data_IF_030978854781
#
_entry.id   IF_030978854781
#
_cell.length_a   1.000
_cell.length_b   1.000
_cell.length_c   1.000
_cell.angle_alpha   90.00
_cell.angle_beta   90.00
_cell.angle_gamma   90.00
#
_symmetry.space_group_name_H-M   'P 1'
#
loop_
_entity.id
_entity.type
_entity.pdbx_description
1 polymer ?
#
# COMPACT_ATOMS: atom_id res chain seq x y z
N UNK A 1 39.00 10.93 -34.87
CA UNK A 1 39.20 11.37 -35.00
C UNK A 1 38.48 12.70 -33.96
N UNK A 2 39.73 13.15 -33.02
CA UNK A 2 39.07 14.11 -32.01
C UNK A 2 40.08 15.33 -32.11
N UNK A 3 39.99 16.60 -32.30
CA UNK A 3 40.68 17.64 -32.15
C UNK A 3 41.39 18.01 -31.17
N UNK A 4 42.70 18.23 -31.34
CA UNK A 4 43.34 18.73 -30.41
C UNK A 4 43.09 20.00 -30.10
N UNK A 5 43.11 21.22 -29.42
CA UNK A 5 43.33 22.29 -28.92
C UNK A 5 44.09 22.49 -28.15
N UNK A 6 45.69 22.67 -28.66
CA UNK A 6 46.29 23.73 -27.83
C UNK A 6 46.25 25.41 -27.90
N UNK A 7 46.18 26.20 -26.87
CA UNK A 7 46.39 27.39 -26.94
C UNK A 7 47.17 27.21 -25.56
N UNK A 8 48.48 28.00 -25.26
CA UNK A 8 48.69 28.28 -24.52
C UNK A 8 48.62 29.86 -24.28
N UNK A 9 48.37 30.21 -22.67
CA UNK A 9 48.07 31.78 -22.32
C UNK A 9 49.10 31.92 -20.83
N UNK A 10 49.57 32.25 -21.22
CA UNK A 10 50.81 33.67 -19.99
C UNK A 10 50.49 33.83 -18.78
N UNK A 11 50.96 33.16 -18.05
CA UNK A 11 51.33 33.40 -16.50
C UNK A 11 51.15 35.03 -16.37
N UNK A 12 50.57 35.76 -15.39
CA UNK A 12 50.13 36.71 -14.83
C UNK A 12 50.67 36.68 -13.34
N UNK A 13 51.53 36.83 -13.16
CA UNK A 13 51.79 37.16 -11.37
C UNK A 13 51.59 38.06 -11.08
N UNK A 14 50.37 38.16 -10.44
CA UNK A 14 49.22 38.88 -9.69
C UNK A 14 50.01 38.93 -8.93
N UNK A 15 50.69 40.26 -8.23
CA UNK A 15 50.85 40.67 -7.23
C UNK A 15 49.94 40.81 -5.90
N UNK A 16 49.95 39.56 -5.03
CA UNK A 16 48.77 39.70 -3.85
C UNK A 16 49.32 40.60 -2.93
N UNK A 17 49.03 41.95 -2.98
CA UNK A 17 49.33 42.12 -1.72
C UNK A 17 48.58 41.99 -0.69
N UNK A 18 49.59 41.79 0.75
CA UNK A 18 49.16 41.24 1.48
C UNK A 18 48.43 42.11 2.45
N UNK A 19 47.36 43.08 1.86
CA UNK A 19 46.79 43.92 2.61
C UNK A 19 46.38 43.17 3.85
N UNK A 20 47.52 44.59 4.72
CA UNK A 20 46.97 44.35 6.61
C UNK A 20 45.87 43.95 7.22
N UNK A 21 45.74 42.60 7.21
CA UNK A 21 44.58 41.84 8.17
C UNK A 21 44.17 42.57 9.46
N UNK A 22 43.56 43.77 9.36
CA UNK A 22 43.41 44.71 10.51
C UNK A 22 42.33 43.65 11.52
N UNK A 23 43.47 42.96 12.23
CA UNK A 23 42.39 42.12 13.32
C UNK A 23 41.27 43.04 13.62
N UNK A 24 39.73 42.53 13.40
CA UNK A 24 38.91 43.74 14.03
C UNK A 24 38.85 43.64 15.16
N UNK A 25 38.66 44.79 16.22
CA UNK A 25 38.81 44.89 17.37
C UNK A 25 37.49 43.92 17.53
N UNK A 26 37.27 43.16 18.67
CA UNK A 26 36.13 42.48 19.45
C UNK A 26 35.01 43.01 19.20
N UNK A 27 34.03 42.49 18.39
CA UNK A 27 32.77 43.34 18.15
C UNK A 27 31.90 43.20 19.33
N UNK A 28 31.82 44.60 19.75
CA UNK A 28 30.68 44.65 20.91
C UNK A 28 29.58 44.03 20.46
N UNK A 29 28.81 43.04 21.72
CA UNK A 29 27.98 42.14 21.58
C UNK A 29 26.89 42.53 21.08
N UNK A 30 26.65 42.26 19.65
CA UNK A 30 25.37 43.29 18.87
C UNK A 30 24.60 42.08 17.98
N UNK A 31 23.21 42.20 18.16
CA UNK A 31 22.31 41.15 17.22
C UNK A 31 22.79 41.68 15.51
N UNK A 32 23.12 40.82 15.27
CA UNK A 32 23.09 41.02 13.21
C UNK A 32 22.02 40.31 12.75
N UNK A 33 20.75 40.69 11.97
CA UNK A 33 19.96 39.96 11.08
C UNK A 33 20.57 39.70 10.05
N UNK A 34 20.68 38.51 9.86
CA UNK A 34 21.12 37.85 8.73
C UNK A 34 20.69 37.14 7.74
N UNK A 35 18.90 37.57 8.30
CA UNK A 35 18.18 37.08 7.34
C UNK A 35 16.72 37.40 7.71
N UNK A 36 15.56 37.76 6.37
CA UNK A 36 14.34 37.82 6.88
C UNK A 36 13.80 36.88 5.93
N UNK A 37 12.42 36.34 6.57
CA UNK A 37 11.88 35.18 5.85
C UNK A 37 10.48 35.92 5.67
N UNK A 38 10.01 35.68 4.31
CA UNK A 38 8.91 36.62 3.98
C UNK A 38 7.92 35.49 4.10
N UNK A 39 7.67 34.55 3.61
CA UNK A 39 7.01 33.05 3.79
C UNK A 39 7.69 31.77 4.61
N UNK A 40 6.44 30.84 5.32
CA UNK A 40 7.18 29.95 6.24
C UNK A 40 6.49 28.72 5.32
N UNK A 41 7.07 27.68 5.34
CA UNK A 41 6.94 26.50 4.81
C UNK A 41 6.19 25.45 5.75
N UNK A 42 4.93 24.91 5.38
CA UNK A 42 4.16 24.21 6.34
C UNK A 42 4.10 23.01 5.97
N UNK A 43 4.49 21.97 6.57
CA UNK A 43 4.42 20.78 6.87
C UNK A 43 3.15 20.18 7.13
N UNK A 44 2.02 19.44 6.28
CA UNK A 44 0.58 18.61 6.36
C UNK A 44 1.27 17.45 6.01
N UNK A 45 0.68 16.66 7.41
CA UNK A 45 0.55 15.08 7.20
C UNK A 45 -0.37 14.68 6.08
N UNK A 46 0.02 14.03 5.32
CA UNK A 46 -0.44 13.55 4.14
C UNK A 46 -0.16 12.06 3.94
N UNK A 47 -1.58 11.48 4.07
CA UNK A 47 -1.78 9.25 3.80
C UNK A 47 -1.56 9.52 2.11
N UNK A 48 -1.18 9.48 1.76
CA UNK A 48 -1.16 8.56 -0.24
C UNK A 48 -2.03 7.33 0.38
N UNK A 49 -2.58 7.10 -1.18
CA UNK A 49 -3.36 5.74 -1.40
C UNK A 49 -1.78 5.32 -2.10
N UNK A 50 -0.97 4.38 -1.65
CA UNK A 50 0.33 3.71 -1.61
C UNK A 50 -0.54 2.68 -2.71
N UNK A 51 -1.62 1.96 -2.78
CA UNK A 51 -2.12 0.83 -3.50
C UNK A 51 -2.38 1.11 -4.98
N UNK A 52 -3.16 2.59 -5.17
CA UNK A 52 -3.66 3.25 -6.28
C UNK A 52 -2.15 3.61 -7.18
N UNK A 53 -1.30 4.13 -6.22
CA UNK A 53 0.05 4.41 -6.77
C UNK A 53 0.46 3.87 -7.94
N UNK A 54 0.78 2.63 -6.95
CA UNK A 54 1.11 1.27 -7.26
C UNK A 54 0.44 0.80 -8.23
N UNK A 55 -0.94 0.30 -8.78
CA UNK A 55 -1.86 0.04 -9.34
C UNK A 55 -1.24 0.85 -10.94
N UNK A 56 -1.35 1.95 -10.68
CA UNK A 56 -1.02 2.65 -12.25
C UNK A 56 0.88 2.87 -12.60
N UNK A 57 1.42 2.27 -12.18
CA UNK A 57 2.91 2.35 -12.40
C UNK A 57 3.08 0.73 -12.81
N UNK A 58 2.28 -0.30 -12.10
CA UNK A 58 2.82 -1.53 -12.50
C UNK A 58 1.95 -2.40 -13.28
N UNK A 59 3.17 -3.13 -14.32
CA UNK A 59 2.65 -4.65 -14.95
C UNK A 59 1.51 -5.47 -14.11
N UNK A 60 0.04 -5.18 -14.68
CA UNK A 60 -0.58 -6.70 -14.40
C UNK A 60 0.04 -8.17 -14.84
N UNK A 61 -0.23 -9.52 -13.87
CA UNK A 61 0.37 -10.60 -14.16
C UNK A 61 -0.28 -11.32 -13.61
N UNK A 62 -1.21 -12.03 -15.28
CA UNK A 62 -2.28 -12.83 -15.04
C UNK A 62 -2.10 -14.00 -14.85
N UNK A 63 -0.93 -14.86 -15.59
CA UNK A 63 -1.16 -16.36 -15.44
C UNK A 63 0.40 -16.60 -15.79
N UNK A 64 0.75 -17.67 -15.29
CA UNK A 64 2.04 -18.27 -15.89
C UNK A 64 2.44 -18.47 -17.10
N UNK A 65 1.30 -19.24 -17.71
CA UNK A 65 1.09 -18.95 -19.40
C UNK A 65 0.99 -17.65 -20.29
N UNK A 66 0.80 -16.57 -19.42
CA UNK A 66 1.06 -15.32 -20.10
C UNK A 66 2.72 -14.91 -20.00
N UNK A 67 3.14 -15.20 -20.81
CA UNK A 67 4.86 -14.22 -21.20
C UNK A 67 4.70 -13.11 -20.79
N UNK A 68 4.88 -11.88 -20.00
CA UNK A 68 4.93 -10.66 -19.91
C UNK A 68 6.15 -10.33 -20.81
N UNK A 69 5.69 -10.25 -22.25
CA UNK A 69 6.44 -9.85 -23.27
C UNK A 69 7.09 -8.25 -23.05
N UNK A 70 6.27 -7.40 -22.38
CA UNK A 70 6.95 -6.32 -21.41
C UNK A 70 7.76 -6.32 -20.41
N UNK A 71 8.30 -7.47 -19.88
CA UNK A 71 9.17 -7.09 -18.86
C UNK A 71 10.34 -6.68 -18.68
N UNK A 72 10.82 -6.16 -19.81
CA UNK A 72 12.10 -5.68 -19.96
C UNK A 72 11.83 -4.09 -19.74
N UNK A 73 10.73 -3.60 -19.82
CA UNK A 73 10.56 -2.36 -19.20
C UNK A 73 9.84 -1.72 -17.89
N UNK A 74 9.22 -2.75 -17.04
CA UNK A 74 9.22 -2.83 -15.54
C UNK A 74 10.15 -2.59 -14.70
N UNK A 75 9.94 -1.59 -13.94
CA UNK A 75 10.38 -0.88 -12.79
C UNK A 75 11.00 -1.94 -12.10
N UNK A 76 12.21 -2.31 -11.26
CA UNK A 76 12.28 -2.68 -10.10
C UNK A 76 11.81 -2.07 -9.15
N UNK A 77 11.52 -3.05 -8.05
CA UNK A 77 11.24 -2.54 -6.62
C UNK A 77 11.91 -1.99 -6.38
N UNK A 78 13.54 -1.59 -5.79
CA UNK A 78 14.15 -1.04 -5.43
C UNK A 78 14.02 0.81 -6.40
N UNK A 79 13.83 0.93 -7.58
CA UNK A 79 13.50 1.77 -8.70
C UNK A 79 12.16 2.57 -7.61
N UNK A 80 11.11 1.57 -7.91
CA UNK A 80 10.02 2.32 -7.05
C UNK A 80 9.66 2.95 -5.68
N UNK A 81 10.86 2.40 -4.84
CA UNK A 81 10.52 2.45 -3.80
C UNK A 81 11.20 3.92 -3.76
N UNK A 82 12.52 4.54 -4.33
CA UNK A 82 13.26 5.93 -4.63
C UNK A 82 12.06 6.69 -5.39
N UNK A 83 11.22 6.14 -6.44
CA UNK A 83 10.15 7.14 -7.23
C UNK A 83 8.89 6.81 -6.73
N UNK A 84 8.72 6.31 -5.67
CA UNK A 84 7.16 6.84 -5.23
C UNK A 84 7.40 7.93 -3.86
N UNK A 85 7.02 8.83 -3.92
CA UNK A 85 7.07 9.99 -2.46
C UNK A 85 6.07 9.17 -1.26
N UNK A 86 6.38 7.96 -1.07
CA UNK A 86 5.50 7.88 0.48
C UNK A 86 6.66 7.05 1.39
N UNK A 87 6.72 6.78 2.47
CA UNK A 87 7.83 6.68 3.20
C UNK A 87 7.98 4.68 3.64
N UNK A 88 9.19 4.46 3.73
CA UNK A 88 8.95 2.64 3.28
C UNK A 88 8.44 2.00 4.24
N UNK A 89 7.55 2.32 5.04
CA UNK A 89 6.27 1.54 6.04
C UNK A 89 5.49 1.58 5.22
N UNK A 90 4.47 2.97 4.48
CA UNK A 90 3.45 2.90 3.64
C UNK A 90 3.92 2.10 2.31
N UNK A 91 4.56 2.29 1.40
CA UNK A 91 5.97 1.31 0.51
C UNK A 91 5.07 0.00 0.81
N UNK A 92 5.65 -0.37 1.32
CA UNK A 92 5.62 -2.13 2.56
C UNK A 92 4.23 -2.58 2.24
N UNK A 93 3.33 -1.48 3.08
CA UNK A 93 2.15 -2.06 3.14
C UNK A 93 1.44 -1.48 1.93
N UNK A 94 1.59 -0.60 0.98
CA UNK A 94 0.76 -0.70 -0.09
C UNK A 94 1.26 -1.66 -0.82
N UNK A 95 2.52 -2.31 -0.72
CA UNK A 95 2.78 -3.57 -2.10
C UNK A 95 2.45 -4.80 -1.39
N UNK A 96 1.84 -4.52 -0.50
CA UNK A 96 1.11 -5.70 0.09
C UNK A 96 -0.49 -5.99 -0.05
N UNK A 97 -1.41 -4.36 0.05
CA UNK A 97 -2.22 -4.07 -0.41
C UNK A 97 -2.77 -4.23 -1.87
N UNK A 98 -1.75 -4.22 -2.68
CA UNK A 98 -1.88 -4.15 -4.27
C UNK A 98 -1.39 -5.48 -4.19
N UNK A 99 -1.01 -6.63 -3.77
CA UNK A 99 -0.59 -7.99 -4.11
C UNK A 99 0.61 -7.85 -5.06
N UNK A 100 1.57 -6.82 -4.99
CA UNK A 100 2.91 -6.86 -5.53
C UNK A 100 3.46 -7.94 -5.29
N UNK A 101 4.63 -8.31 -6.62
CA UNK A 101 5.34 -9.65 -6.42
C UNK A 101 6.98 -8.95 -7.38
N UNK A 102 8.11 -9.45 -6.88
CA UNK A 102 9.13 -9.71 -7.84
C UNK A 102 9.02 -10.82 -8.80
N UNK A 103 8.95 -11.00 -10.35
CA UNK A 103 9.36 -11.94 -11.28
C UNK A 103 10.59 -11.26 -11.68
N UNK A 104 11.96 -12.18 -12.04
CA UNK A 104 13.12 -11.92 -12.96
C UNK A 104 13.11 -10.13 -12.70
N UNK A 105 13.84 -10.23 -11.19
CA UNK A 105 13.99 -8.50 -10.85
C UNK A 105 13.20 -7.51 -11.66
N UNK A 106 12.32 -7.84 -11.88
CA UNK A 106 11.22 -6.67 -12.37
C UNK A 106 10.23 -6.66 -11.24
N UNK A 107 9.98 -5.68 -10.79
CA UNK A 107 8.26 -5.24 -9.78
C UNK A 107 6.94 -5.42 -11.13
N UNK A 108 5.97 -6.36 -10.40
CA UNK A 108 4.80 -6.76 -11.12
C UNK A 108 3.52 -6.69 -10.27
N UNK A 109 2.71 -6.54 -10.47
CA UNK A 109 1.17 -7.39 -9.48
C UNK A 109 0.43 -8.10 -10.09
N UNK A 110 -0.21 -8.92 -9.30
CA UNK A 110 -1.56 -10.01 -9.90
C UNK A 110 -2.59 -8.97 -9.86
N UNK A 111 -3.41 -9.27 -11.07
CA UNK A 111 -4.82 -9.59 -11.20
C UNK A 111 -5.12 -9.65 -9.90
N UNK A 112 -6.52 -8.55 -10.12
CA UNK A 112 -7.25 -9.34 -8.60
C UNK A 112 -8.39 -10.51 -9.25
N UNK A 113 -8.40 -10.87 -10.46
CA UNK A 113 -8.84 -12.19 -10.47
C UNK A 113 -7.94 -13.34 -10.20
N UNK A 114 -6.97 -13.20 -10.58
CA UNK A 114 -5.45 -14.07 -9.96
C UNK A 114 -5.40 -14.36 -8.48
N UNK A 115 -5.50 -12.78 -7.68
CA UNK A 115 -5.45 -13.60 -6.29
C UNK A 115 -6.56 -13.92 -5.73
N UNK A 116 -7.66 -13.89 -6.19
CA UNK A 116 -8.48 -14.85 -6.31
C UNK A 116 -8.91 -16.43 -6.35
N UNK A 117 -7.90 -16.67 -7.28
CA UNK A 117 -7.48 -17.92 -7.55
C UNK A 117 -6.78 -18.52 -7.09
N UNK A 118 -5.76 -17.83 -6.60
CA UNK A 118 -4.70 -18.52 -5.67
C UNK A 118 -5.05 -18.45 -4.53
N UNK A 119 -5.84 -17.67 -3.79
CA UNK A 119 -6.64 -17.97 -2.50
C UNK A 119 -6.96 -18.66 -2.08
N UNK A 120 -7.85 -19.44 -3.01
CA UNK A 120 -9.01 -20.25 -3.04
C UNK A 120 -7.73 -21.51 -2.99
N UNK A 121 -6.81 -21.99 -4.05
CA UNK A 121 -6.16 -23.01 -3.87
C UNK A 121 -5.54 -23.25 -3.03
N UNK A 122 -4.45 -22.46 -2.76
CA UNK A 122 -3.87 -22.02 -1.15
C UNK A 122 -4.60 -22.58 0.00
N UNK A 123 -6.01 -22.04 0.05
CA UNK A 123 -6.48 -22.46 1.30
C UNK A 123 -7.07 -24.11 1.09
N UNK A 124 -7.33 -23.79 -0.01
CA UNK A 124 -7.68 -25.94 -0.17
C UNK A 124 -6.61 -26.88 0.04
N UNK A 125 -5.43 -26.20 -0.37
CA UNK A 125 -4.22 -27.24 0.37
C UNK A 125 -4.20 -27.09 1.62
N UNK A 126 -4.16 -25.83 2.11
CA UNK A 126 -3.72 -25.70 3.90
C UNK A 126 -5.07 -26.43 4.61
N UNK A 127 -5.80 -26.56 3.98
CA UNK A 127 -7.05 -27.44 4.68
C UNK A 127 -6.74 -29.13 4.36
N UNK A 128 -5.80 -29.60 3.12
CA UNK A 128 -5.61 -30.83 3.07
C UNK A 128 -4.39 -31.27 3.65
N UNK A 129 -3.55 -30.31 4.24
CA UNK A 129 -2.69 -30.71 4.97
C UNK A 129 -2.41 -31.07 6.26
N UNK A 130 -3.68 -29.78 7.00
CA UNK A 130 -3.47 -29.21 8.01
C UNK A 130 -3.86 -30.63 9.28
N UNK A 131 -4.74 -31.34 8.52
CA UNK A 131 -5.62 -31.96 9.48
C UNK A 131 -6.38 -31.62 10.40
N UNK A 132 -6.62 -32.16 11.90
CA UNK A 132 -7.45 -32.12 13.02
C UNK A 132 -7.15 -30.74 13.98
N UNK A 133 -5.61 -30.14 13.56
CA UNK A 133 -4.73 -29.51 14.37
C UNK A 133 -4.39 -28.22 13.68
N UNK A 134 -5.58 -26.81 13.99
CA UNK A 134 -6.04 -25.69 13.89
C UNK A 134 -4.59 -24.80 13.81
N UNK A 135 -3.06 -25.25 13.91
CA UNK A 135 -2.25 -24.30 13.88
C UNK A 135 -1.54 -23.54 13.07
N UNK A 136 -2.03 -23.14 11.93
CA UNK A 136 -2.01 -22.31 10.80
C UNK A 136 -3.34 -21.34 11.05
N UNK A 137 -4.32 -21.34 12.29
CA UNK A 137 -5.43 -20.60 12.31
C UNK A 137 -5.12 -19.94 13.80
N UNK A 138 -4.70 -20.38 15.14
CA UNK A 138 -4.52 -19.78 15.92
C UNK A 138 -2.96 -19.48 15.82
N UNK A 139 -2.25 -20.02 15.82
CA UNK A 139 -0.71 -19.94 16.16
C UNK A 139 -0.06 -19.51 15.41
N UNK A 140 -0.33 -19.50 13.72
CA UNK A 140 0.00 -19.20 12.90
C UNK A 140 1.40 -20.14 12.70
N UNK A 141 1.75 -19.86 10.99
CA UNK A 141 2.70 -20.74 10.40
C UNK A 141 3.98 -19.97 9.90
N UNK A 142 5.05 -20.40 9.97
CA UNK A 142 6.04 -19.69 8.78
C UNK A 142 5.39 -19.73 7.50
N UNK A 143 6.25 -19.18 6.81
CA UNK A 143 6.03 -18.59 5.26
C UNK A 143 6.55 -19.78 4.62
N UNK A 144 7.55 -20.18 5.10
CA UNK A 144 8.51 -21.29 4.27
C UNK A 144 7.29 -22.13 4.43
N UNK A 145 6.63 -22.92 5.91
CA UNK A 145 5.61 -24.25 5.85
C UNK A 145 4.76 -24.12 5.32
N UNK A 146 4.52 -22.70 4.58
CA UNK A 146 2.90 -22.92 3.49
C UNK A 146 3.70 -23.05 2.18
N UNK A 147 4.95 -22.64 1.89
CA UNK A 147 5.37 -22.87 0.52
C UNK A 147 5.60 -24.20 0.42
N UNK A 148 6.26 -24.78 1.71
CA UNK A 148 5.88 -26.22 1.25
C UNK A 148 5.24 -27.39 1.10
N UNK A 149 3.87 -26.73 2.25
CA UNK A 149 2.38 -27.13 1.77
C UNK A 149 2.04 -27.20 0.17
N UNK A 150 2.63 -26.12 -0.28
CA UNK A 150 2.38 -25.99 -1.70
C UNK A 150 2.87 -26.72 -2.75
N UNK A 151 3.88 -26.97 -2.24
CA UNK A 151 5.30 -27.91 -3.25
C UNK A 151 4.98 -29.25 -3.22
N UNK A 152 4.56 -29.42 -1.99
CA UNK A 152 3.83 -31.16 -1.93
C UNK A 152 2.83 -31.41 -2.85
N UNK A 153 2.00 -30.60 -2.62
CA UNK A 153 0.52 -30.51 -3.41
C UNK A 153 0.31 -30.36 -5.24
N UNK A 154 1.62 -29.45 -5.37
CA UNK A 154 2.17 -29.30 -6.99
C UNK A 154 0.93 -28.82 -7.61
N UNK A 155 -0.02 -28.07 -7.36
CA UNK A 155 -1.23 -27.49 -8.28
C UNK A 155 -0.71 -26.17 -8.46
N UNK A 156 0.18 -25.47 -8.22
CA UNK A 156 0.92 -24.25 -8.04
C UNK A 156 2.48 -24.15 -8.60
N UNK A 157 2.89 -24.92 -8.95
CA UNK A 157 4.16 -25.22 -8.84
C UNK A 157 4.58 -24.52 -10.47
N UNK A 158 3.37 -24.27 -11.21
CA UNK A 158 4.41 -23.37 -12.43
C UNK A 158 4.01 -21.67 -12.07
N UNK A 159 3.65 -21.11 -11.07
CA UNK A 159 2.89 -20.11 -10.01
C UNK A 159 4.60 -19.43 -9.82
N UNK A 160 5.06 -18.16 -10.15
CA UNK A 160 6.23 -17.47 -9.05
C UNK A 160 5.89 -17.79 -7.85
N UNK A 161 6.85 -18.39 -6.87
CA UNK A 161 6.89 -18.47 -5.43
C UNK A 161 6.21 -17.23 -4.55
N UNK A 162 7.05 -16.20 -5.28
CA UNK A 162 6.96 -14.98 -4.77
C UNK A 162 5.34 -14.48 -4.96
N UNK A 163 4.98 -14.75 -6.07
CA UNK A 163 3.26 -14.53 -6.68
C UNK A 163 2.26 -15.20 -5.52
N UNK A 164 2.55 -16.31 -5.08
CA UNK A 164 1.64 -17.29 -3.71
C UNK A 164 2.06 -16.53 -2.22
N UNK A 165 3.51 -15.92 -2.45
CA UNK A 165 3.56 -14.81 -0.97
C UNK A 165 3.15 -13.58 -1.18
N UNK A 166 2.69 -13.19 -2.29
CA UNK A 166 2.14 -11.72 -1.91
C UNK A 166 0.30 -12.07 -1.63
N UNK A 167 0.04 -13.61 -2.21
CA UNK A 167 -1.71 -13.53 -1.64
C UNK A 167 -1.36 -13.75 -0.03
N UNK A 168 -0.47 -14.40 0.88
CA UNK A 168 -0.58 -14.92 1.63
C UNK A 168 -0.20 -14.00 2.48
N UNK A 169 0.69 -13.02 2.20
CA UNK A 169 0.76 -11.61 2.80
C UNK A 169 -0.26 -10.67 2.62
N UNK A 170 -1.35 -10.71 1.80
CA UNK A 170 -2.49 -10.16 2.19
C UNK A 170 -3.53 -10.81 2.45
N UNK A 171 -3.59 -12.07 2.10
CA UNK A 171 -5.11 -12.16 2.94
C UNK A 171 -4.97 -12.63 4.46
N UNK A 172 -3.51 -12.90 4.76
CA UNK A 172 -3.58 -13.71 6.34
C UNK A 172 -3.25 -12.64 7.73
N UNK A 173 -3.45 -12.55 8.47
CA UNK A 173 -2.67 -11.79 9.78
C UNK A 173 -1.46 -12.39 9.77
N UNK A 174 -0.30 -10.85 9.90
CA UNK A 174 1.18 -11.12 10.25
C UNK A 174 1.26 -11.18 12.10
N UNK A 175 1.45 -12.08 12.15
CA UNK A 175 1.97 -12.56 13.84
C UNK A 175 3.28 -12.17 14.14
N UNK A 176 3.42 -11.63 15.11
CA UNK A 176 5.20 -11.91 15.72
C UNK A 176 5.33 -12.20 16.45
N UNK A 177 5.74 -13.50 16.77
CA UNK A 177 5.75 -14.27 18.20
C UNK A 177 7.22 -13.93 19.27
N UNK A 178 7.03 -14.61 20.42
CA UNK A 178 7.91 -14.03 21.31
C UNK A 178 9.24 -14.09 21.58
N UNK A 179 9.71 -14.81 20.37
CA UNK A 179 11.34 -15.14 19.75
C UNK A 179 11.43 -14.51 19.21
N UNK A 180 10.34 -13.49 18.00
CA UNK A 180 10.77 -12.28 17.09
C UNK A 180 10.72 -12.80 16.27
N UNK A 181 10.08 -13.76 15.94
CA UNK A 181 10.19 -14.27 14.56
C UNK A 181 8.25 -14.08 13.76
N UNK A 182 8.08 -13.92 12.03
CA UNK A 182 7.54 -13.55 11.50
C UNK A 182 6.42 -15.00 11.49
N UNK A 183 4.97 -15.00 11.94
CA UNK A 183 3.78 -16.06 11.55
C UNK A 183 2.96 -15.74 10.68
N UNK A 184 2.08 -15.96 10.06
CA UNK A 184 1.44 -15.69 9.22
C UNK A 184 -0.11 -16.95 10.10
N UNK A 185 -0.82 -15.93 10.25
CA UNK A 185 -2.31 -16.99 10.75
C UNK A 185 -3.60 -16.72 9.58
N UNK A 186 -3.94 -17.70 9.55
CA UNK A 186 -5.64 -17.28 8.92
C UNK A 186 -6.46 -16.96 9.93
N UNK A 187 -7.06 -15.43 9.93
CA UNK A 187 -7.84 -14.85 10.30
C UNK A 187 -9.33 -14.38 9.37
N UNK A 188 -10.55 -15.51 9.80
CA UNK A 188 -11.53 -15.77 8.89
C UNK A 188 -12.06 -14.00 8.75
N UNK A 189 -12.32 -13.33 9.93
CA UNK A 189 -12.48 -11.56 9.15
C UNK A 189 -12.03 -10.85 8.46
N UNK A 190 -10.25 -11.28 8.51
CA UNK A 190 -9.44 -10.76 7.76
C UNK A 190 -9.23 -10.80 6.82
N UNK A 191 -9.21 -12.33 5.80
CA UNK A 191 -9.29 -12.78 4.74
C UNK A 191 -10.71 -12.36 4.11
N UNK A 192 -11.89 -12.52 4.68
CA UNK A 192 -13.11 -12.30 4.49
C UNK A 192 -12.83 -10.83 3.74
N UNK A 193 -12.62 -9.80 4.45
CA UNK A 193 -12.25 -8.46 3.90
C UNK A 193 -11.40 -8.23 2.55
N UNK A 194 -10.60 -9.04 2.46
CA UNK A 194 -9.58 -9.20 1.96
C UNK A 194 -10.29 -9.45 0.15
N UNK A 195 -10.68 -10.95 0.30
CA UNK A 195 -11.32 -11.49 -0.61
C UNK A 195 -12.52 -10.57 -1.00
N UNK A 196 -13.51 -10.03 -0.27
CA UNK A 196 -14.33 -8.97 -0.62
C UNK A 196 -13.77 -7.60 -1.42
N UNK A 197 -12.99 -7.25 -1.01
CA UNK A 197 -12.22 -6.02 -1.34
C UNK A 197 -11.72 -6.67 -3.23
N UNK A 198 -11.03 -7.96 -3.17
CA UNK A 198 -10.80 -8.35 -4.57
C UNK A 198 -11.95 -8.56 -5.33
N UNK A 199 -12.81 -9.40 -5.21
CA UNK A 199 -14.25 -9.42 -5.81
C UNK A 199 -14.78 -7.87 -6.87
N UNK A 200 -14.49 -6.73 -5.74
CA UNK A 200 -14.64 -5.95 -6.29
C UNK A 200 -14.02 -5.19 -6.96
N UNK A 201 -12.74 -5.42 -6.93
CA UNK A 201 -11.62 -4.44 -7.96
C UNK A 201 -11.76 -5.53 -8.97
N UNK A 202 -11.77 -6.45 -9.06
CA UNK A 202 -12.56 -7.79 -9.69
C UNK A 202 -13.18 -7.16 -11.13
N UNK A 203 -13.99 -6.14 -10.75
CA UNK A 203 -15.36 -6.37 -11.41
C UNK A 203 -15.40 -4.89 -11.27
N UNK A 204 -14.77 -3.35 -11.90
CA UNK A 204 -14.51 -2.01 -11.57
C UNK A 204 -15.74 -1.44 -12.01
N UNK A 205 -16.26 -1.97 -13.35
CA UNK A 205 -17.40 -1.27 -13.92
C UNK A 205 -18.83 -2.04 -13.52
N UNK A 206 -18.67 -3.10 -12.84
CA UNK A 206 -19.96 -3.78 -12.62
C UNK A 206 -20.91 -2.89 -11.30
N UNK A 207 -21.91 -2.89 -11.82
CA UNK A 207 -23.03 -2.58 -11.03
C UNK A 207 -23.43 -3.76 -10.46
N UNK A 208 -23.52 -4.47 -9.02
CA UNK A 208 -24.16 -5.45 -8.04
C UNK A 208 -25.32 -4.99 -7.27
N UNK A 209 -26.31 -6.01 -7.46
CA UNK A 209 -27.41 -6.05 -6.39
C UNK A 209 -26.03 -6.38 -4.82
N UNK A 210 -26.77 -6.24 -4.09
CA UNK A 210 -26.51 -6.66 -2.30
C UNK A 210 -26.32 -8.01 -2.36
N UNK A 211 -27.30 -9.03 -2.81
CA UNK A 211 -27.29 -10.20 -2.80
C UNK A 211 -26.95 -10.47 -3.86
N UNK A 212 -26.64 -10.34 -5.02
CA UNK A 212 -25.45 -10.53 -5.87
C UNK A 212 -24.22 -10.35 -5.92
N UNK A 213 -23.69 -9.61 -5.29
CA UNK A 213 -22.16 -9.33 -4.47
C UNK A 213 -22.14 -10.22 -3.60
N UNK A 214 -22.77 -10.12 -2.40
CA UNK A 214 -22.85 -11.47 -1.28
C UNK A 214 -23.04 -13.02 -1.77
N UNK A 215 -23.59 -13.09 -2.92
CA UNK A 215 -23.19 -14.48 -3.36
C UNK A 215 -22.04 -14.72 -4.20
N UNK A 216 -21.61 -14.09 -4.82
CA UNK A 216 -20.29 -13.85 -6.15
C UNK A 216 -19.22 -13.63 -4.69
N UNK A 217 -19.35 -13.05 -3.56
CA UNK A 217 -18.43 -13.16 -2.57
C UNK A 217 -18.05 -14.69 -1.49
N UNK A 218 -19.15 -15.05 -1.26
CA UNK A 218 -19.40 -16.50 -1.24
C UNK A 218 -18.54 -17.41 -1.78
N UNK A 219 -18.86 -17.72 -2.77
CA UNK A 219 -18.44 -18.51 -3.28
C UNK A 219 -16.90 -18.26 -4.11
N UNK A 220 -16.24 -16.86 -3.17
CA UNK A 220 -14.83 -17.02 -3.19
C UNK A 220 -13.98 -16.59 -1.97
N UNK A 221 -14.73 -17.27 -0.97
CA UNK A 221 -14.38 -17.27 0.31
C UNK A 221 -14.32 -18.88 0.86
N UNK A 222 -13.78 -19.27 2.18
CA UNK A 222 -13.78 -20.57 2.53
C UNK A 222 -15.10 -20.38 3.93
N UNK A 223 -15.81 -21.62 4.06
CA UNK A 223 -16.45 -21.98 4.93
C UNK A 223 -16.46 -21.63 5.74
N UNK A 224 -15.40 -21.06 6.50
CA UNK A 224 -15.24 -20.58 7.89
C UNK A 224 -15.78 -18.39 7.78
N UNK A 225 -15.47 -18.14 6.75
CA UNK A 225 -15.83 -16.88 5.87
C UNK A 225 -17.27 -16.48 6.00
N UNK A 226 -17.99 -17.91 5.90
CA UNK A 226 -19.64 -17.43 5.09
C UNK A 226 -20.47 -16.36 6.30
N UNK A 227 -20.29 -17.42 7.26
CA UNK A 227 -21.45 -16.40 8.41
C UNK A 227 -21.02 -14.93 8.56
N UNK A 228 -19.57 -14.41 8.17
CA UNK A 228 -18.90 -13.11 8.23
C UNK A 228 -18.79 -12.09 7.60
N UNK A 229 -19.81 -12.33 6.15
CA UNK A 229 -20.07 -11.81 5.32
C UNK A 229 -20.92 -10.82 5.48
N UNK A 230 -19.85 -9.31 5.79
CA UNK A 230 -21.06 -8.08 6.05
C UNK A 230 -20.89 -7.44 5.19
N UNK A 231 -21.26 -6.33 4.37
CA UNK A 231 -20.93 -5.02 3.43
C UNK A 231 -20.09 -3.78 4.12
N UNK A 232 -20.55 -4.18 5.49
CA UNK A 232 -19.93 -2.97 6.69
C UNK A 232 -18.44 -3.51 6.49
N UNK A 233 -17.46 -4.61 6.94
CA UNK A 233 -15.88 -4.71 6.54
C UNK A 233 -15.75 -4.06 5.17
N UNK A 234 -16.68 -3.82 4.12
CA UNK A 234 -15.85 -3.35 3.18
C UNK A 234 -16.29 -2.09 3.31
N UNK A 235 -16.33 -1.04 3.84
CA UNK A 235 -16.61 0.17 3.84
C UNK A 235 -15.47 1.34 3.56
N UNK A 236 -15.77 1.98 2.79
CA UNK A 236 -14.52 2.66 2.11
C UNK A 236 -13.94 2.36 0.48
N UNK A 237 -14.40 0.61 0.14
CA UNK A 237 -13.98 0.13 -0.89
C UNK A 237 -15.20 -0.08 -2.13
N UNK A 238 -16.14 0.78 -1.41
CA UNK A 238 -17.82 0.49 -1.93
C UNK A 238 -18.71 1.98 -1.90
N UNK A 239 -19.56 1.84 -2.70
CA UNK A 239 -20.75 2.86 -2.71
C UNK A 239 -21.93 2.01 -2.81
N UNK A 240 -22.92 2.33 -2.08
CA UNK A 240 -24.34 1.79 -1.80
C UNK A 240 -25.63 2.54 -2.59
N UNK A 241 -26.10 2.95 -3.54
CA UNK A 241 -26.87 3.76 -3.99
C UNK A 241 -28.40 3.21 -3.19
N UNK A 242 -29.47 4.11 -2.92
CA UNK A 242 -30.64 3.83 -2.04
C UNK A 242 -31.43 2.81 -2.86
N UNK A 243 -31.09 2.37 -3.99
CA UNK A 243 -31.53 1.21 -4.45
C UNK A 243 -31.08 -0.10 -4.15
N UNK A 244 -29.80 0.07 -3.40
CA UNK A 244 -29.36 -1.06 -2.77
C UNK A 244 -28.03 -1.36 -3.68
N UNK A 245 -27.75 -1.16 -4.93
CA UNK A 245 -26.87 -1.18 -5.84
C UNK A 245 -25.82 -0.95 -5.06
N UNK A 246 -24.63 -1.86 -5.48
CA UNK A 246 -23.17 -2.13 -4.90
C UNK A 246 -22.03 -1.92 -5.64
N UNK A 247 -21.17 -0.70 -6.00
CA UNK A 247 -20.16 -0.48 -6.99
C UNK A 247 -18.65 0.09 -6.51
N UNK A 248 -17.69 -0.81 -6.96
CA UNK A 248 -16.50 -0.24 -6.16
C UNK A 248 -16.51 1.24 -6.55
N UNK A 249 -15.39 1.46 -5.41
CA UNK A 249 -15.14 3.07 -5.26
C UNK A 249 -13.38 2.73 -5.27
N UNK A 250 -12.28 3.62 -6.45
CA UNK A 250 -11.05 3.52 -6.20
C UNK A 250 -10.67 4.52 -4.79
N UNK A 251 -9.77 4.28 -3.99
CA UNK A 251 -9.70 4.57 -2.59
C UNK A 251 -9.62 6.13 -2.54
N UNK A 252 -9.41 6.85 -3.48
CA UNK A 252 -9.25 8.39 -3.61
C UNK A 252 -10.30 9.28 -3.22
N UNK A 253 -11.77 8.27 -4.15
CA UNK A 253 -13.07 8.97 -3.59
C UNK A 253 -14.01 8.80 -1.98
N UNK A 254 -12.82 7.53 -1.33
CA UNK A 254 -13.76 7.49 -0.24
C UNK A 254 -12.95 8.40 0.63
N UNK A 255 -11.68 9.12 0.80
CA UNK A 255 -11.30 10.12 1.53
C UNK A 255 -12.33 11.21 1.86
N UNK A 256 -12.97 11.57 0.85
CA UNK A 256 -13.72 13.00 0.82
C UNK A 256 -15.28 12.25 1.43
N UNK A 257 -15.89 11.35 1.12
CA UNK A 257 -17.06 10.21 1.63
C UNK A 257 -17.11 10.42 2.96
N UNK A 258 -16.14 9.94 3.49
CA UNK A 258 -15.79 9.56 5.23
C UNK A 258 -16.23 10.92 5.77
N UNK A 259 -15.78 11.80 5.40
CA UNK A 259 -15.57 13.36 5.72
C UNK A 259 -17.53 13.97 6.15
N UNK A 260 -17.95 13.67 5.04
CA UNK A 260 -19.51 13.85 4.52
C UNK A 260 -20.51 13.22 5.19
N UNK A 261 -20.27 12.56 6.47
CA UNK A 261 -21.39 11.41 7.02
C UNK A 261 -21.26 12.33 8.70
N UNK A 262 -20.37 12.94 8.77
CA UNK A 262 -20.45 13.77 10.17
C UNK A 262 -22.24 14.23 10.35
N UNK A 263 -22.80 13.67 10.87
CA UNK A 263 -24.43 14.62 11.52
C UNK A 263 -24.23 16.07 12.00
N UNK A 264 -24.98 16.63 10.93
CA UNK A 264 -24.54 17.86 11.45
C UNK A 264 -25.08 18.45 12.71
N UNK A 265 -24.81 17.81 13.62
CA UNK A 265 -24.73 18.79 15.45
C UNK A 265 -24.78 20.10 15.21
N UNK A 266 -25.11 21.28 14.61
CA UNK A 266 -25.45 22.52 14.95
C UNK A 266 -25.04 22.95 16.26
N UNK A 267 -23.47 22.71 17.08
CA UNK A 267 -23.37 23.07 18.41
C UNK A 267 -23.34 24.91 18.43
N UNK A 268 -24.56 25.14 18.65
CA UNK A 268 -25.12 26.65 19.06
C UNK A 268 -23.94 27.15 19.82
N UNK A 269 -22.86 27.93 19.65
CA UNK A 269 -21.83 28.81 20.07
C UNK A 269 -22.40 30.14 20.31
N UNK A 270 -23.30 30.76 19.77
CA UNK A 270 -23.59 31.80 20.23
C UNK A 270 -25.07 31.78 21.68
N UNK A 271 -25.11 30.80 22.14
CA UNK A 271 -26.08 30.68 23.53
C UNK A 271 -24.81 31.14 24.27
N UNK A 272 -23.97 30.76 24.24
CA UNK A 272 -23.17 31.31 25.61
C UNK A 272 -22.31 32.27 25.95
N UNK A 273 -22.89 33.91 25.17
CA UNK A 273 -22.85 34.86 25.31
C UNK A 273 -23.87 35.81 25.92
N UNK A 274 -24.96 35.30 25.97
CA UNK A 274 -26.18 35.66 26.81
C UNK A 274 -26.63 35.57 27.98
N UNK A 275 -25.91 34.91 29.02
CA UNK A 275 -26.02 35.09 30.39
C UNK A 275 -25.36 35.71 31.47
N UNK A 276 -24.38 36.90 30.61
CA UNK A 276 -24.11 37.89 31.26
C UNK A 276 -24.67 39.30 31.55
N UNK A 277 -25.95 39.26 31.72
CA UNK A 277 -26.02 40.94 31.25
C UNK A 277 -27.39 40.65 32.29
N UNK A 278 -27.34 40.60 33.36
CA UNK A 278 -28.27 41.37 34.45
C UNK A 278 -27.66 41.72 35.71
N UNK A 279 -26.78 43.24 35.94
CA UNK A 279 -26.70 44.15 36.95
C UNK A 279 -27.47 45.34 36.56
#
# INVERSE_FOLDING_TARGET
MIPTLSSSQEDQDSDTEMSDFKIPSPLKPGVLVTSTCASHLELIPSKPDTELLLHSLLTEYISPAHTLQRLSEAPTKTQLVKDTPVSDAEFTQGWIDASCFEIDGHAVRLTPASCLQLFKTIINIMYAVAGSESQWRNEGIGMDEVMDAIKEDGELDEWPTDALRAVVRGSWELKKDLDGSLGYSFNAPHAARWVGKHVLIANPDKSFTESEFLNVWKDNVSADCADLLDLKILDGFYTQSALGVVRYVHGSAAAEASSSAASSKKKKWHEKFAAGKKR
#
